data_IF_548043610065
#
_entry.id   IF_548043610065
#
_cell.length_a   1.000
_cell.length_b   1.000
_cell.length_c   1.000
_cell.angle_alpha   90.00
_cell.angle_beta   90.00
_cell.angle_gamma   90.00
#
_symmetry.space_group_name_H-M   'P 1'
#
loop_
_entity.id
_entity.type
_entity.pdbx_description
1 polymer ?
#
# COMPACT_ATOMS: atom_id res chain seq x y z
N UNK A 1 -24.67 -6.46 -60.49
CA UNK A 1 -23.30 -5.97 -60.31
C UNK A 1 -24.44 -4.67 -59.62
N UNK A 2 -23.84 -4.82 -58.08
CA UNK A 2 -23.77 -3.54 -57.70
C UNK A 2 -23.75 -4.32 -56.06
N UNK A 3 -22.27 -4.53 -55.91
CA UNK A 3 -21.81 -4.61 -53.93
C UNK A 3 -22.05 -3.56 -53.39
N UNK A 4 -22.52 -3.78 -51.87
CA UNK A 4 -22.20 -2.99 -51.10
C UNK A 4 -22.92 -3.32 -49.92
N UNK A 5 -22.29 -3.05 -48.68
CA UNK A 5 -21.45 -2.31 -47.86
C UNK A 5 -20.74 -3.10 -46.90
N UNK A 6 -19.73 -2.78 -46.57
CA UNK A 6 -19.03 -3.32 -45.33
C UNK A 6 -19.82 -2.80 -43.95
N UNK A 7 -19.63 -3.59 -43.20
CA UNK A 7 -19.25 -3.70 -41.38
C UNK A 7 -18.35 -4.78 -40.88
N UNK A 8 -17.63 -5.05 -41.25
CA UNK A 8 -16.47 -4.95 -40.36
C UNK A 8 -16.39 -4.37 -38.80
N UNK A 9 -17.33 -5.41 -38.17
CA UNK A 9 -16.99 -5.08 -36.47
C UNK A 9 -15.39 -5.41 -36.27
N UNK A 10 -15.00 -4.16 -36.37
CA UNK A 10 -13.21 -4.27 -35.85
C UNK A 10 -13.64 -4.17 -34.17
N UNK A 11 -13.17 -5.50 -34.33
CA UNK A 11 -12.77 -6.07 -33.02
C UNK A 11 -12.30 -4.13 -32.16
N UNK A 12 -12.71 -3.88 -31.21
CA UNK A 12 -11.85 -2.93 -30.72
C UNK A 12 -10.85 -3.47 -29.70
N UNK A 13 -9.21 -3.26 -29.83
CA UNK A 13 -8.17 -3.30 -29.33
C UNK A 13 -9.00 -2.94 -27.67
N UNK A 14 -8.31 -3.64 -27.00
CA UNK A 14 -8.50 -4.04 -25.49
C UNK A 14 -7.13 -3.72 -24.86
N UNK A 15 -6.64 -2.19 -25.86
CA UNK A 15 -5.41 -2.09 -25.36
C UNK A 15 -5.80 -0.35 -24.62
N UNK A 16 -6.03 -0.61 -23.28
CA UNK A 16 -6.42 0.63 -22.97
C UNK A 16 -6.00 0.42 -21.08
N UNK A 17 -5.64 -1.01 -20.95
CA UNK A 17 -5.89 -1.75 -19.63
C UNK A 17 -4.67 -2.45 -19.46
N UNK A 18 -3.63 -2.28 -20.32
CA UNK A 18 -1.98 -3.16 -20.46
C UNK A 18 -1.45 -2.33 -19.59
N UNK A 19 -0.90 -2.61 -18.19
CA UNK A 19 0.57 -2.29 -17.54
C UNK A 19 0.50 -1.42 -16.56
N UNK A 20 -0.13 -1.27 -15.93
CA UNK A 20 0.10 0.22 -14.59
C UNK A 20 0.78 -1.48 -13.78
N UNK A 21 2.34 -0.98 -13.24
CA UNK A 21 2.76 -1.64 -12.46
C UNK A 21 2.08 -1.90 -10.61
N UNK A 22 2.21 -2.85 -10.25
CA UNK A 22 1.37 -3.49 -9.03
C UNK A 22 1.94 -2.20 -7.96
N UNK A 23 3.18 -1.47 -7.93
CA UNK A 23 3.83 -0.55 -7.39
C UNK A 23 2.98 0.81 -7.85
N UNK A 24 2.52 1.13 -8.91
CA UNK A 24 1.82 2.58 -9.93
C UNK A 24 0.20 2.07 -9.11
N UNK A 25 -0.08 1.07 -8.86
CA UNK A 25 -1.31 0.65 -8.30
C UNK A 25 -1.18 1.33 -6.93
N UNK A 26 -0.25 0.23 -6.17
CA UNK A 26 0.38 1.08 -4.30
C UNK A 26 0.16 2.40 -4.53
N UNK A 27 0.79 3.12 -5.21
CA UNK A 27 1.04 4.32 -5.04
C UNK A 27 -0.37 5.07 -5.12
N UNK A 28 -0.96 4.50 -5.81
CA UNK A 28 -2.52 5.53 -6.02
C UNK A 28 -3.34 4.95 -4.31
N UNK A 29 -3.19 3.51 -4.25
CA UNK A 29 -4.03 3.38 -2.83
C UNK A 29 -3.39 4.16 -1.78
N UNK A 30 -1.92 4.19 -1.44
CA UNK A 30 -1.30 5.20 -0.57
C UNK A 30 -2.04 6.47 -0.40
N UNK A 31 -1.69 7.49 -1.71
CA UNK A 31 -1.87 8.41 -1.56
C UNK A 31 -3.81 8.73 -1.13
N UNK A 32 -4.60 7.52 -1.78
CA UNK A 32 -5.75 7.66 -0.79
C UNK A 32 -6.26 7.03 0.62
N UNK A 33 -5.19 6.60 1.27
CA UNK A 33 -5.22 6.31 2.47
C UNK A 33 -5.99 4.76 2.95
N UNK A 34 -5.95 3.89 1.25
CA UNK A 34 -6.30 2.48 1.66
C UNK A 34 -5.26 2.06 1.09
N UNK A 35 -4.74 1.69 2.70
CA UNK A 35 -3.51 0.59 2.92
C UNK A 35 -4.15 -0.78 3.06
N UNK A 36 -5.37 -0.88 2.87
CA UNK A 36 -5.38 -2.55 2.53
C UNK A 36 -4.95 -2.35 1.08
N UNK A 37 -5.34 -2.42 -0.03
CA UNK A 37 -4.78 -2.47 -1.10
C UNK A 37 -3.92 -1.65 -1.38
N UNK A 38 -3.00 -1.13 -0.71
CA UNK A 38 -1.68 -0.30 -0.93
C UNK A 38 -0.26 -2.00 -0.70
N UNK A 39 -1.21 -2.27 0.49
CA UNK A 39 -0.21 -3.55 1.10
C UNK A 39 -0.69 -4.51 0.11
N UNK A 40 -1.63 -4.87 -0.70
CA UNK A 40 -2.00 -6.05 -1.63
C UNK A 40 -1.05 -5.90 -3.08
N UNK A 41 -1.26 -4.57 -3.27
CA UNK A 41 -0.70 -4.61 -4.57
C UNK A 41 1.10 -4.71 -4.55
N UNK A 42 1.66 -4.22 -3.13
CA UNK A 42 3.33 -4.33 -2.64
C UNK A 42 3.04 -6.32 -2.48
N UNK A 43 2.29 -6.71 -2.38
CA UNK A 43 2.84 -8.18 -1.77
C UNK A 43 2.71 -8.75 -3.10
N UNK A 44 1.88 -8.61 -4.04
CA UNK A 44 1.74 -9.09 -5.63
C UNK A 44 3.20 -8.75 -6.29
N UNK A 45 3.54 -7.63 -6.07
CA UNK A 45 4.69 -6.93 -7.03
C UNK A 45 5.90 -8.23 -5.96
N UNK A 46 5.95 -8.19 -4.50
CA UNK A 46 6.81 -9.28 -3.81
C UNK A 46 6.63 -10.52 -4.47
N UNK A 47 5.59 -11.10 -4.99
CA UNK A 47 4.92 -12.62 -5.51
C UNK A 47 5.55 -12.94 -7.04
N UNK A 48 5.61 -11.60 -7.47
CA UNK A 48 5.55 -11.46 -9.09
C UNK A 48 7.20 -11.72 -9.34
N UNK A 49 7.85 -10.35 -8.43
CA UNK A 49 9.47 -10.38 -9.06
C UNK A 49 10.11 -9.84 -7.07
N UNK A 50 9.97 -10.75 -7.01
CA UNK A 50 10.60 -11.05 -5.06
C UNK A 50 12.14 -10.58 -5.60
N UNK A 51 12.71 -9.05 -4.67
CA UNK A 51 13.85 -8.36 -4.90
C UNK A 51 14.05 -7.81 -3.34
N UNK A 52 15.03 -7.11 -3.04
CA UNK A 52 15.25 -6.34 -2.36
C UNK A 52 13.98 -5.03 -2.13
N UNK A 53 14.37 -4.62 -3.21
CA UNK A 53 13.31 -3.28 -3.29
C UNK A 53 11.86 -3.40 -3.31
N UNK A 54 11.63 -4.59 -3.45
CA UNK A 54 10.22 -5.06 -3.30
C UNK A 54 9.50 -5.13 -1.71
N UNK A 55 10.95 -5.78 -1.75
CA UNK A 55 10.33 -5.91 0.21
C UNK A 55 10.87 -5.01 0.76
N UNK A 56 11.58 -3.81 0.22
CA UNK A 56 11.72 -2.41 1.18
C UNK A 56 10.38 -1.75 0.70
N UNK A 57 9.69 -1.49 -1.08
CA UNK A 57 8.49 -1.18 -0.62
C UNK A 57 7.20 -1.56 0.11
N UNK A 58 7.20 -2.69 0.42
CA UNK A 58 6.48 -3.50 1.36
C UNK A 58 6.72 -2.75 2.44
N UNK A 59 7.86 -2.94 3.14
CA UNK A 59 8.29 -2.38 4.25
C UNK A 59 8.20 -1.14 4.64
N UNK A 60 8.23 -0.30 3.77
CA UNK A 60 7.90 1.46 3.62
C UNK A 60 6.02 1.25 4.01
N UNK A 61 5.08 0.78 3.35
CA UNK A 61 3.56 0.71 3.18
C UNK A 61 3.42 0.25 4.95
N UNK A 62 4.22 -0.67 5.24
CA UNK A 62 3.44 -0.70 6.59
C UNK A 62 4.18 0.37 7.36
N UNK A 63 4.96 1.07 7.55
CA UNK A 63 5.16 1.74 8.14
C UNK A 63 4.32 3.16 8.08
N UNK A 64 4.21 3.75 6.70
CA UNK A 64 3.43 4.44 6.40
C UNK A 64 1.87 4.36 7.00
N UNK A 65 1.34 3.03 7.30
CA UNK A 65 0.21 2.92 7.68
C UNK A 65 0.32 3.20 9.30
N UNK A 66 1.20 3.05 9.94
CA UNK A 66 1.76 3.47 11.38
C UNK A 66 1.88 4.90 11.08
N UNK A 67 2.15 5.59 10.31
CA UNK A 67 2.38 7.14 10.31
C UNK A 67 0.87 7.68 10.01
N UNK A 68 0.21 7.01 9.03
CA UNK A 68 -1.36 7.39 9.02
C UNK A 68 -1.99 7.57 10.08
N UNK A 69 -1.72 6.25 10.79
CA UNK A 69 -2.32 5.82 12.25
C UNK A 69 -2.17 6.95 13.11
N UNK A 70 -1.05 6.99 13.47
CA UNK A 70 -0.47 8.12 14.18
C UNK A 70 -1.15 9.52 13.88
N UNK A 71 -1.28 10.12 12.64
CA UNK A 71 -1.62 11.15 12.44
C UNK A 71 -3.28 11.42 12.54
N UNK A 72 -3.74 10.16 12.55
CA UNK A 72 -5.76 9.98 12.72
C UNK A 72 -5.53 10.25 13.99
N UNK A 73 -4.92 9.70 14.97
CA UNK A 73 -5.02 9.49 16.07
C UNK A 73 -4.51 11.78 16.85
N UNK A 74 -3.46 11.84 16.27
CA UNK A 74 -2.91 13.18 16.75
C UNK A 74 -4.07 14.07 16.65
N UNK A 75 -5.15 13.56 15.52
CA UNK A 75 -6.08 14.86 14.78
C UNK A 75 -7.29 14.48 15.55
N UNK A 76 -7.67 13.40 16.67
CA UNK A 76 -8.75 13.20 16.95
C UNK A 76 -9.66 12.17 16.07
N UNK A 77 -8.89 11.69 15.37
CA UNK A 77 -9.92 10.91 14.04
C UNK A 77 -10.11 9.62 14.19
N UNK A 78 -10.83 9.41 15.27
CA UNK A 78 -10.95 8.13 16.18
C UNK A 78 -11.97 7.29 15.17
N UNK A 79 -13.25 7.50 14.58
CA UNK A 79 -14.02 7.41 13.80
C UNK A 79 -12.90 6.60 12.59
N UNK A 80 -12.30 7.26 12.14
CA UNK A 80 -11.57 6.78 10.77
C UNK A 80 -10.17 5.56 11.17
N UNK A 81 -10.14 5.99 12.39
CA UNK A 81 -8.77 4.77 13.04
C UNK A 81 -9.87 3.19 13.26
N UNK A 82 -11.09 3.35 13.39
CA UNK A 82 -12.36 2.30 13.37
C UNK A 82 -12.04 1.73 11.94
N UNK A 83 -12.89 2.57 11.53
CA UNK A 83 -12.81 1.76 10.09
C UNK A 83 -11.87 1.43 9.30
N UNK A 84 -10.38 2.22 9.59
CA UNK A 84 -9.17 1.68 8.86
C UNK A 84 -8.60 0.26 9.36
N UNK A 85 -9.28 0.28 10.93
CA UNK A 85 -9.18 -1.49 11.60
C UNK A 85 -10.15 -2.34 10.61
N UNK A 86 -11.46 -1.53 10.57
CA UNK A 86 -12.14 -2.99 9.77
C UNK A 86 -12.10 -3.05 8.46
N UNK A 87 -11.40 -2.50 7.77
CA UNK A 87 -10.91 -2.60 6.70
C UNK A 87 -9.82 -3.80 6.28
N UNK A 88 -9.21 -3.55 7.79
CA UNK A 88 -7.71 -4.43 7.52
C UNK A 88 -8.15 -5.31 8.08
N UNK A 89 -8.93 -5.34 9.36
CA UNK A 89 -9.28 -7.04 9.81
C UNK A 89 -10.11 -7.65 8.98
N UNK A 90 -11.12 -7.37 8.37
CA UNK A 90 -12.05 -8.18 7.48
C UNK A 90 -12.22 -8.02 5.80
N UNK A 91 -12.14 -9.33 5.69
CA UNK A 91 -12.39 -9.02 3.89
C UNK A 91 -14.19 -9.06 3.45
N UNK A 92 -14.85 -9.47 4.96
CA UNK A 92 -16.02 -10.02 4.22
C UNK A 92 -17.33 -8.52 4.51
N UNK A 93 -18.27 -8.59 3.74
CA UNK A 93 -19.21 -7.45 4.48
C UNK A 93 -20.05 -7.37 5.48
N UNK A 94 -20.07 -8.78 6.00
CA UNK A 94 -20.65 -9.18 7.06
C UNK A 94 -20.21 -8.49 8.43
N UNK A 95 -18.57 -7.86 8.21
CA UNK A 95 -18.14 -7.42 9.56
C UNK A 95 -18.73 -5.66 9.10
N UNK A 96 -18.93 -5.26 8.23
CA UNK A 96 -19.83 -3.82 8.07
C UNK A 96 -21.25 -4.19 8.76
N UNK A 97 -21.92 -4.90 8.84
CA UNK A 97 -23.55 -5.62 9.00
C UNK A 97 -23.38 -5.21 10.27
N UNK A 98 -22.29 -6.06 11.37
CA UNK A 98 -21.73 -6.11 12.47
C UNK A 98 -20.09 -6.31 13.32
N UNK A 99 -20.53 -4.75 13.10
CA UNK A 99 -18.77 -4.30 13.28
C UNK A 99 -18.15 -5.02 14.75
N UNK A 100 -17.30 -5.27 14.91
CA UNK A 100 -17.18 -5.60 16.27
C UNK A 100 -16.84 -4.47 17.38
N UNK A 101 -17.42 -4.58 18.20
CA UNK A 101 -17.61 -3.39 19.77
C UNK A 101 -16.08 -3.49 20.12
N UNK A 102 -14.73 -2.69 19.38
CA UNK A 102 -13.95 -2.51 19.54
C UNK A 102 -13.22 -0.96 19.81
N UNK A 103 -12.69 -0.66 21.22
CA UNK A 103 -12.34 1.25 21.55
C UNK A 103 -11.17 1.19 19.90
N UNK A 104 -11.56 2.61 19.56
CA UNK A 104 -10.48 2.78 18.53
C UNK A 104 -8.96 2.71 19.13
N UNK A 105 -8.82 3.49 20.62
CA UNK A 105 -7.65 3.18 20.98
C UNK A 105 -7.04 1.71 20.69
N UNK A 106 -7.47 0.83 21.07
CA UNK A 106 -7.10 -0.71 21.10
C UNK A 106 -7.04 -1.48 19.31
N UNK A 107 -7.93 -0.51 18.56
CA UNK A 107 -7.57 -1.00 17.08
C UNK A 107 -6.17 -0.38 16.88
N UNK A 108 -6.11 1.20 17.44
CA UNK A 108 -4.92 1.53 17.05
C UNK A 108 -3.62 0.30 17.22
N UNK A 109 -3.64 -0.05 18.40
CA UNK A 109 -2.54 -0.71 19.26
C UNK A 109 -2.21 -2.01 18.44
N UNK A 110 -3.76 -2.37 17.89
CA UNK A 110 -3.97 -3.94 17.16
C UNK A 110 -3.27 -3.62 16.02
N UNK A 111 -3.70 -2.78 15.24
CA UNK A 111 -2.83 -2.03 13.61
C UNK A 111 -1.37 -2.25 13.77
N UNK A 112 -0.91 -1.07 14.71
CA UNK A 112 0.77 -1.05 15.06
C UNK A 112 1.63 -2.33 15.16
N UNK A 113 1.16 -3.24 15.95
CA UNK A 113 1.44 -4.09 16.58
C UNK A 113 1.87 -5.09 15.01
N UNK A 114 1.00 -4.98 14.38
CA UNK A 114 0.37 -6.63 13.55
C UNK A 114 1.68 -5.66 12.30
N UNK A 115 1.48 -4.27 12.09
CA UNK A 115 2.06 -3.81 11.16
C UNK A 115 3.65 -3.76 11.39
N UNK A 116 3.79 -3.62 12.34
CA UNK A 116 5.40 -3.54 13.21
C UNK A 116 5.59 -4.96 12.64
N UNK A 117 4.96 -6.20 13.20
CA UNK A 117 5.36 -7.51 12.87
C UNK A 117 6.13 -7.59 11.54
N UNK A 118 5.10 -7.24 10.67
CA UNK A 118 5.20 -7.53 8.78
C UNK A 118 6.09 -6.55 8.55
N UNK A 119 6.55 -5.55 9.01
CA UNK A 119 7.81 -4.80 8.78
C UNK A 119 8.81 -5.36 8.93
N UNK A 120 8.66 -5.61 10.48
CA UNK A 120 10.21 -6.68 10.59
C UNK A 120 10.46 -7.84 9.91
N UNK A 121 9.60 -8.50 9.41
CA UNK A 121 9.56 -9.81 8.40
C UNK A 121 9.81 -9.65 6.87
N UNK A 122 9.22 -8.35 6.73
CA UNK A 122 9.74 -7.90 5.26
C UNK A 122 11.18 -7.02 5.31
N UNK A 123 11.39 -6.45 6.01
CA UNK A 123 12.89 -6.18 6.00
C UNK A 123 14.05 -6.77 6.46
N UNK A 124 13.33 -7.81 7.09
CA UNK A 124 14.44 -8.73 7.42
C UNK A 124 14.62 -9.44 5.78
N UNK A 125 13.96 -9.45 5.22
CA UNK A 125 13.77 -10.52 3.68
C UNK A 125 14.81 -9.52 2.87
N UNK A 126 14.13 -8.49 2.79
CA UNK A 126 14.88 -7.11 2.16
C UNK A 126 16.69 -6.98 2.24
N UNK A 127 17.30 -7.19 3.58
CA UNK A 127 18.20 -7.32 3.67
C UNK A 127 19.05 -8.73 3.53
N UNK A 128 18.81 -9.84 3.95
CA UNK A 128 19.04 -11.20 3.23
C UNK A 128 19.18 -10.89 2.20
N UNK A 129 18.71 -10.41 0.87
CA UNK A 129 19.02 -10.73 -0.54
C UNK A 129 19.79 -9.24 -0.89
N UNK A 130 20.10 -8.14 -0.38
CA UNK A 130 21.15 -7.01 -0.48
C UNK A 130 20.93 -5.88 0.46
N UNK A 131 21.74 -6.35 1.55
CA UNK A 131 22.12 -5.86 2.37
C UNK A 131 22.82 -4.45 2.34
N UNK A 132 23.77 -4.03 0.87
CA UNK A 132 24.02 -2.75 0.93
C UNK A 132 22.61 -1.97 0.17
N UNK A 133 22.34 -2.15 -0.87
CA UNK A 133 20.90 -1.62 -1.34
C UNK A 133 19.78 -1.34 -0.65
N UNK A 134 19.68 -2.50 0.33
CA UNK A 134 18.60 -2.21 1.10
C UNK A 134 18.78 -1.29 2.42
N UNK A 135 20.01 -0.60 2.68
CA UNK A 135 20.72 0.30 3.22
C UNK A 135 20.71 1.45 2.41
N UNK A 136 21.03 1.53 1.40
CA UNK A 136 21.17 2.66 0.29
C UNK A 136 19.13 3.25 0.38
N UNK A 137 18.19 2.32 0.49
CA UNK A 137 16.70 2.57 0.20
C UNK A 137 16.45 3.11 1.74
N UNK A 138 16.66 2.65 2.69
CA UNK A 138 16.30 3.10 4.29
C UNK A 138 16.80 4.66 4.30
N UNK A 139 18.29 4.86 4.06
CA UNK A 139 18.49 6.63 3.82
C UNK A 139 17.81 7.02 3.48
N UNK A 140 17.64 6.86 2.13
CA UNK A 140 16.66 7.56 1.29
C UNK A 140 14.76 7.78 2.00
N UNK A 141 14.56 6.57 2.49
CA UNK A 141 13.49 6.91 3.66
C UNK A 141 13.52 7.77 4.71
N UNK A 142 14.56 7.32 5.35
CA UNK A 142 14.41 8.42 6.20
C UNK A 142 14.39 9.40 5.98
N UNK A 143 15.52 10.05 4.83
CA UNK A 143 15.78 11.89 4.44
C UNK A 143 13.86 12.23 4.00
N UNK A 144 13.39 11.36 3.22
CA UNK A 144 11.79 11.58 2.75
C UNK A 144 10.90 11.66 4.61
N UNK A 145 11.05 11.31 5.32
CA UNK A 145 10.16 11.43 6.49
C UNK A 145 10.72 12.37 6.93
N UNK A 146 11.84 12.70 7.07
CA UNK A 146 12.23 14.35 8.30
C UNK A 146 12.16 15.70 6.91
N UNK A 147 11.92 15.20 5.55
CA UNK A 147 11.44 16.19 4.56
C UNK A 147 10.00 16.38 4.37
N UNK A 148 9.03 15.47 5.14
CA UNK A 148 8.06 15.51 5.10
C UNK A 148 7.12 15.06 6.20
N UNK A 149 7.13 15.51 7.58
CA UNK A 149 7.03 15.09 8.74
C UNK A 149 5.65 14.94 8.76
N UNK A 150 4.74 15.69 8.49
CA UNK A 150 3.40 15.36 8.29
C UNK A 150 2.43 14.82 7.74
N UNK A 151 3.17 14.48 6.67
CA UNK A 151 2.75 13.66 5.46
C UNK A 151 3.39 12.84 4.12
N UNK A 152 4.48 12.22 4.95
CA UNK A 152 5.29 11.38 4.08
C UNK A 152 4.20 10.00 3.76
N UNK A 153 3.72 9.45 5.03
CA UNK A 153 2.85 8.54 4.83
C UNK A 153 1.89 8.53 3.53
N UNK A 154 1.33 9.44 3.38
CA UNK A 154 0.67 9.83 2.21
C UNK A 154 1.47 9.84 0.76
N UNK A 155 2.75 9.55 0.67
CA UNK A 155 3.60 9.32 -0.87
C UNK A 155 4.74 8.38 -0.43
N UNK A 156 5.83 8.37 -1.39
CA UNK A 156 7.04 7.69 -1.61
C UNK A 156 7.89 8.73 -2.48
N UNK A 157 9.07 8.21 -1.58
CA UNK A 157 10.39 9.09 -2.10
C UNK A 157 10.29 8.99 -4.01
N UNK A 158 10.73 9.95 -4.46
CA UNK A 158 11.30 10.28 -5.29
C UNK A 158 12.12 9.59 -6.42
N UNK A 159 12.90 8.92 -5.46
CA UNK A 159 14.01 8.06 -6.36
C UNK A 159 13.88 6.96 -6.54
N UNK A 160 12.43 6.24 -5.22
CA UNK A 160 12.13 5.35 -6.01
C UNK A 160 11.18 5.19 -7.10
N UNK A 161 11.58 3.56 -7.68
CA UNK A 161 10.91 3.32 -8.98
C UNK A 161 8.95 3.07 -8.93
N UNK A 162 8.45 3.38 -8.48
CA UNK A 162 7.29 2.91 -8.12
C UNK A 162 6.12 3.74 -9.55
#
# INVERSE_FOLDING_TARGET
MSLALLTFIMGMPVDAEEGRSNLSRAKVFLAAGDYRHAIEMCQKEVEEAPSADSYVYLTYVYHALNGYLDHLAKTEQWVKVEQLYVNLAFRDLDALTNPPDILARMAKEIIHESADRQADVSAAMAARLDEAGTNRLWRQQTAWRAAKPDSWWAGVPSEWKW
#
